data_IF_029691818397
#
_entry.id   IF_029691818397
#
_cell.length_a   1.000
_cell.length_b   1.000
_cell.length_c   1.000
_cell.angle_alpha   90.00
_cell.angle_beta   90.00
_cell.angle_gamma   90.00
#
_symmetry.space_group_name_H-M   'P 1'
#
loop_
_entity.id
_entity.type
_entity.pdbx_description
1 polymer ?
#
# COMPACT_ATOMS: atom_id res chain seq x y z
N UNK A 1 -28.52 -7.28 -5.35
CA UNK A 1 -27.90 -6.15 -6.28
C UNK A 1 -26.77 -6.52 -5.70
N UNK A 2 -25.42 -6.32 -6.80
CA UNK A 2 -23.83 -6.26 -6.40
C UNK A 2 -23.78 -4.49 -6.73
N UNK A 3 -23.70 -4.36 -4.96
CA UNK A 3 -23.08 -2.76 -4.68
C UNK A 3 -22.02 -2.62 -5.71
N UNK A 4 -21.84 -1.60 -6.34
CA UNK A 4 -20.69 -1.08 -7.37
C UNK A 4 -19.82 -0.33 -6.55
N UNK A 5 -17.99 -1.15 -6.72
CA UNK A 5 -17.17 -0.88 -6.14
C UNK A 5 -16.66 0.83 -5.82
N UNK A 6 -17.44 1.61 -6.78
CA UNK A 6 -17.08 2.82 -6.72
C UNK A 6 -18.31 3.17 -5.80
N UNK A 7 -19.45 2.72 -5.84
CA UNK A 7 -20.57 3.15 -4.49
C UNK A 7 -20.02 2.74 -3.66
N UNK A 8 -19.37 1.73 -3.21
CA UNK A 8 -18.94 1.05 -1.84
C UNK A 8 -17.96 2.57 -1.43
N UNK A 9 -16.72 2.59 -2.17
CA UNK A 9 -15.93 3.60 -2.27
C UNK A 9 -16.21 5.25 -1.97
N UNK A 10 -17.64 5.71 -2.16
CA UNK A 10 -17.89 6.93 -2.41
C UNK A 10 -18.98 6.48 -1.03
N UNK A 11 -19.09 5.68 -0.33
CA UNK A 11 -20.26 5.38 0.97
C UNK A 11 -18.72 5.73 1.71
N UNK A 12 -17.38 5.21 2.14
CA UNK A 12 -16.44 5.78 2.49
C UNK A 12 -15.98 6.97 2.79
N UNK A 13 -16.93 8.03 1.68
CA UNK A 13 -16.28 9.40 2.19
C UNK A 13 -17.36 10.00 3.14
N UNK A 14 -18.70 9.26 2.83
CA UNK A 14 -19.89 10.39 3.82
C UNK A 14 -19.36 10.03 5.48
N UNK A 15 -18.52 8.67 5.53
CA UNK A 15 -18.99 8.02 6.50
C UNK A 15 -17.79 8.91 8.15
N UNK A 16 -18.49 9.08 8.86
CA UNK A 16 -17.73 9.65 10.16
C UNK A 16 -17.20 8.54 11.32
N UNK A 17 -18.42 7.72 11.50
CA UNK A 17 -18.19 6.86 12.42
C UNK A 17 -17.69 5.69 12.46
N UNK A 18 -16.33 5.46 12.78
CA UNK A 18 -15.42 4.04 13.09
C UNK A 18 -16.06 2.74 12.71
N UNK A 19 -17.01 2.62 13.63
CA UNK A 19 -17.89 1.06 13.35
C UNK A 19 -18.61 1.11 12.04
N UNK A 20 -19.03 2.49 11.35
CA UNK A 20 -19.70 2.63 10.08
C UNK A 20 -18.49 2.42 8.93
N UNK A 21 -17.43 2.86 9.25
CA UNK A 21 -15.97 2.75 8.47
C UNK A 21 -15.72 1.53 8.26
N UNK A 22 -15.36 0.82 9.79
CA UNK A 22 -15.25 -0.64 9.34
C UNK A 22 -15.99 -1.71 8.73
N UNK A 23 -17.36 -1.76 8.99
CA UNK A 23 -18.29 -2.46 8.42
C UNK A 23 -18.30 -2.55 6.74
N UNK A 24 -17.93 -1.29 6.05
CA UNK A 24 -17.72 -0.68 5.32
C UNK A 24 -16.62 -1.29 3.99
N UNK A 25 -15.66 -1.23 5.13
CA UNK A 25 -14.00 -1.53 4.86
C UNK A 25 -14.76 -3.19 4.24
N UNK A 26 -15.25 -3.91 5.30
CA UNK A 26 -15.72 -5.53 5.23
C UNK A 26 -16.28 -5.86 4.18
N UNK A 27 -17.17 -5.04 3.47
CA UNK A 27 -17.80 -5.29 2.30
C UNK A 27 -17.17 -4.63 1.34
N UNK A 28 -16.50 -3.32 1.30
CA UNK A 28 -15.53 -3.13 0.04
C UNK A 28 -14.80 -4.36 -0.26
N UNK A 29 -14.28 -5.21 0.29
CA UNK A 29 -13.24 -6.53 0.94
C UNK A 29 -13.81 -7.68 0.34
N UNK A 30 -15.30 -7.76 1.12
CA UNK A 30 -16.35 -8.98 0.09
C UNK A 30 -16.44 -8.43 -1.25
N UNK A 31 -16.63 -7.64 -1.69
CA UNK A 31 -16.93 -6.84 -3.35
C UNK A 31 -15.66 -7.30 -3.98
N UNK A 32 -14.54 -6.98 -3.46
CA UNK A 32 -13.08 -7.15 -4.41
C UNK A 32 -12.89 -8.34 -4.46
N UNK A 33 -13.24 -8.85 -3.59
CA UNK A 33 -13.08 -10.81 -3.33
C UNK A 33 -13.28 -11.47 -4.78
N UNK A 34 -14.47 -10.79 -5.27
CA UNK A 34 -15.23 -11.40 -6.28
C UNK A 34 -14.17 -11.28 -7.31
N UNK A 35 -13.26 -10.43 -7.69
CA UNK A 35 -12.74 -9.66 -8.64
C UNK A 35 -11.04 -9.81 -9.09
N UNK A 36 -10.99 -10.74 -10.00
CA UNK A 36 -9.18 -11.26 -10.29
C UNK A 36 -8.55 -9.52 -9.57
N UNK A 37 -7.56 -9.95 -9.45
CA UNK A 37 -6.54 -8.85 -8.82
C UNK A 37 -6.21 -8.58 -10.02
N UNK A 38 -6.26 -8.83 -10.92
CA UNK A 38 -5.54 -7.86 -12.22
C UNK A 38 -6.14 -6.96 -12.85
N UNK A 39 -7.41 -7.39 -12.79
CA UNK A 39 -9.01 -6.42 -13.08
C UNK A 39 -9.07 -5.20 -12.03
N UNK A 40 -8.35 -5.29 -10.60
CA UNK A 40 -8.75 -3.96 -9.77
C UNK A 40 -8.94 -3.14 -10.24
N UNK A 41 -7.75 -2.82 -11.06
CA UNK A 41 -7.52 -1.87 -11.68
C UNK A 41 -8.25 -0.90 -12.03
N UNK A 42 -9.30 -1.62 -12.90
CA UNK A 42 -10.50 -1.10 -14.01
C UNK A 42 -11.88 -0.72 -12.91
N UNK A 43 -11.80 -1.32 -11.77
CA UNK A 43 -12.91 -1.00 -10.43
C UNK A 43 -12.99 -0.68 -9.32
N UNK A 44 -10.87 -0.25 -9.20
CA UNK A 44 -11.18 1.08 -8.35
C UNK A 44 -10.15 1.76 -8.88
N UNK A 45 -10.95 3.41 -8.45
CA UNK A 45 -10.33 4.36 -9.20
C UNK A 45 -9.01 4.77 -8.11
N UNK A 46 -8.28 5.48 -8.75
CA UNK A 46 -7.37 6.11 -8.01
C UNK A 46 -7.01 7.05 -6.82
N UNK A 47 -8.16 7.95 -6.67
CA UNK A 47 -9.11 8.37 -5.65
C UNK A 47 -9.36 7.47 -4.67
N UNK A 48 -9.63 6.01 -4.87
CA UNK A 48 -10.53 5.70 -3.98
C UNK A 48 -9.00 4.80 -3.35
N UNK A 49 -7.93 4.88 -3.65
CA UNK A 49 -6.78 4.33 -3.26
C UNK A 49 -6.29 5.19 -2.08
N UNK A 50 -5.86 6.12 -2.77
CA UNK A 50 -6.08 6.64 -1.91
C UNK A 50 -6.88 7.36 -0.71
N UNK A 51 -7.86 7.58 -0.67
CA UNK A 51 -8.71 7.46 0.51
C UNK A 51 -8.49 6.18 1.64
N UNK A 52 -8.21 4.74 0.65
CA UNK A 52 -7.47 3.98 1.87
C UNK A 52 -5.85 4.27 2.43
N UNK A 53 -5.48 4.82 1.67
CA UNK A 53 -4.02 5.12 2.70
C UNK A 53 -4.80 6.33 3.64
N UNK A 54 -5.22 7.35 3.54
CA UNK A 54 -5.75 8.29 4.55
C UNK A 54 -6.63 7.65 5.54
N UNK A 55 -7.05 6.67 5.57
CA UNK A 55 -7.81 5.80 6.06
C UNK A 55 -6.95 5.09 7.34
N UNK A 56 -5.44 5.06 6.70
CA UNK A 56 -4.33 4.69 7.81
C UNK A 56 -3.82 5.32 8.80
N UNK A 57 -4.53 6.87 8.90
CA UNK A 57 -4.37 7.78 10.05
C UNK A 57 -4.85 7.80 10.95
N UNK A 58 -5.59 6.78 11.17
CA UNK A 58 -6.32 6.51 12.14
C UNK A 58 -5.54 6.08 13.38
N UNK A 59 -6.28 5.56 14.57
CA UNK A 59 -5.75 5.15 15.89
C UNK A 59 -6.32 3.43 15.65
N UNK A 60 -7.06 3.14 15.04
CA UNK A 60 -8.17 2.02 15.10
C UNK A 60 -7.60 1.05 13.93
N UNK A 61 -6.66 -0.03 15.24
CA UNK A 61 -6.43 -1.16 14.67
C UNK A 61 -6.92 -1.93 13.69
N UNK A 62 -8.39 -2.00 14.33
CA UNK A 62 -9.47 -3.23 12.92
C UNK A 62 -8.85 -2.66 12.06
N UNK A 63 -9.50 -1.07 11.80
CA UNK A 63 -9.97 -0.44 10.16
C UNK A 63 -8.27 -0.33 9.94
N UNK A 64 -7.09 0.18 10.89
CA UNK A 64 -5.56 -0.37 9.84
C UNK A 64 -5.21 -1.64 9.07
N UNK A 65 -5.98 -2.59 10.17
CA UNK A 65 -5.39 -3.97 9.24
C UNK A 65 -6.61 -4.49 8.43
N UNK A 66 -7.73 -3.71 8.19
CA UNK A 66 -8.38 -4.28 7.12
C UNK A 66 -8.09 -3.42 5.73
N UNK A 67 -7.92 -1.92 6.19
CA UNK A 67 -7.64 -1.18 4.78
C UNK A 67 -6.21 -2.23 4.33
N UNK A 68 -5.01 -2.56 5.19
CA UNK A 68 -4.39 -2.61 4.82
C UNK A 68 -4.03 -3.82 4.23
N UNK A 69 -5.30 -4.69 4.61
CA UNK A 69 -5.71 -6.14 3.60
C UNK A 69 -6.27 -5.87 2.33
N UNK A 70 -6.73 -4.70 2.34
CA UNK A 70 -7.66 -4.50 0.69
C UNK A 70 -6.61 -3.37 -0.26
N UNK A 71 -5.44 -3.01 0.56
CA UNK A 71 -4.54 -1.80 -0.59
C UNK A 71 -3.23 -2.89 -0.68
N UNK A 72 -3.33 -4.21 -0.06
CA UNK A 72 -2.49 -5.36 -0.49
C UNK A 72 -3.06 -5.71 -1.62
N UNK A 73 -4.27 -5.72 -2.25
CA UNK A 73 -4.34 -6.40 -3.16
C UNK A 73 -4.95 -5.33 -4.13
N UNK A 74 -5.17 -4.54 -4.09
CA UNK A 74 -5.54 -3.83 -4.71
C UNK A 74 -4.19 -3.02 -5.36
N UNK A 75 -3.22 -2.62 -4.73
CA UNK A 75 -2.19 -2.36 -5.33
C UNK A 75 -1.12 -3.54 -5.97
N UNK A 76 -1.52 -4.65 -6.06
CA UNK A 76 -0.83 -5.54 -6.91
C UNK A 76 -1.99 -5.54 -8.29
N UNK A 77 -2.90 -4.81 -8.37
CA UNK A 77 -3.51 -4.66 -9.60
C UNK A 77 -2.36 -3.72 -10.68
N UNK A 78 -1.80 -2.93 -10.02
CA UNK A 78 -1.15 -1.83 -10.74
C UNK A 78 0.32 -2.51 -10.88
N UNK A 79 1.13 -2.03 -12.33
CA UNK A 79 2.13 -2.65 -12.37
C UNK A 79 3.25 -1.95 -11.37
N UNK A 80 4.05 -2.14 -10.52
CA UNK A 80 5.30 -1.58 -9.47
C UNK A 80 5.66 0.05 -9.98
N UNK A 81 5.80 0.37 -10.76
CA UNK A 81 6.14 1.44 -11.36
C UNK A 81 4.94 2.91 -11.69
N UNK A 82 4.33 2.11 -12.13
CA UNK A 82 2.62 2.99 -12.03
C UNK A 82 2.04 3.16 -10.25
N UNK A 83 1.92 2.22 -9.78
CA UNK A 83 1.77 2.13 -8.32
C UNK A 83 2.52 3.21 -7.73
N UNK A 84 4.04 3.40 -7.55
CA UNK A 84 4.96 3.86 -7.08
C UNK A 84 4.72 5.46 -7.45
N UNK A 85 4.80 5.91 -8.87
CA UNK A 85 4.26 6.98 -9.45
C UNK A 85 3.09 7.87 -8.60
N UNK A 86 1.56 6.75 -8.70
CA UNK A 86 0.30 7.45 -8.36
C UNK A 86 0.50 7.71 -7.15
N UNK A 87 1.15 6.57 -6.31
CA UNK A 87 0.55 6.97 -4.61
C UNK A 87 2.12 6.90 -3.76
N UNK A 88 3.22 7.85 -4.62
CA UNK A 88 4.67 8.31 -4.07
C UNK A 88 3.99 8.86 -2.86
N UNK A 89 3.21 10.26 -2.38
CA UNK A 89 3.46 10.62 -1.03
C UNK A 89 2.75 9.82 -0.21
N UNK A 90 1.45 8.68 -0.51
CA UNK A 90 1.01 8.09 0.28
C UNK A 90 2.32 7.02 0.80
N UNK A 91 2.53 6.29 0.28
CA UNK A 91 4.55 5.60 0.33
C UNK A 91 5.28 6.21 1.49
N UNK A 92 5.70 7.26 0.66
CA UNK A 92 6.16 8.43 1.52
C UNK A 92 5.66 8.56 3.13
N UNK A 93 4.45 8.95 3.74
CA UNK A 93 3.75 8.43 4.51
C UNK A 93 4.01 7.54 5.38
N UNK A 94 3.25 6.24 4.86
CA UNK A 94 3.74 5.01 4.84
C UNK A 94 4.57 4.06 5.55
N UNK A 95 5.88 5.12 4.97
CA UNK A 95 7.42 4.18 5.56
C UNK A 95 7.56 4.79 6.98
N UNK A 96 7.28 6.24 6.73
CA UNK A 96 7.75 6.98 8.18
C UNK A 96 6.60 6.46 9.38
N UNK A 97 5.05 5.95 9.10
CA UNK A 97 4.02 5.68 9.70
C UNK A 97 4.32 4.67 10.91
N UNK A 98 4.23 4.91 12.49
CA UNK A 98 4.38 4.40 13.59
C UNK A 98 3.96 2.59 14.13
N UNK A 99 2.92 2.27 13.12
CA UNK A 99 2.23 1.05 12.82
C UNK A 99 3.34 0.72 11.76
N UNK A 100 3.88 -0.82 12.75
CA UNK A 100 4.54 -1.82 11.67
C UNK A 100 3.56 -2.76 10.36
N UNK A 101 2.59 -2.82 10.66
CA UNK A 101 1.75 -3.38 9.51
C UNK A 101 1.67 -2.16 8.35
N UNK A 102 1.66 -0.38 8.73
CA UNK A 102 1.54 0.06 7.24
C UNK A 102 2.94 0.20 6.73
N UNK A 103 4.06 0.49 7.74
CA UNK A 103 5.51 0.41 7.10
C UNK A 103 5.45 -1.44 6.22
N UNK A 104 5.18 -2.65 6.95
CA UNK A 104 5.19 -3.77 5.78
C UNK A 104 4.68 -3.70 4.61
N UNK A 105 3.28 -2.70 4.87
CA UNK A 105 2.42 -3.24 3.55
C UNK A 105 3.55 -2.29 2.26
N UNK A 106 3.84 -0.99 2.62
CA UNK A 106 4.74 0.28 2.12
C UNK A 106 5.96 -0.68 1.52
N UNK A 107 6.55 -1.26 2.30
CA UNK A 107 7.70 -2.07 2.02
C UNK A 107 7.74 -3.40 1.22
N UNK A 108 6.44 -3.81 1.30
CA UNK A 108 6.17 -5.22 0.63
C UNK A 108 6.25 -4.52 -1.13
N UNK A 109 5.53 -3.78 -1.14
CA UNK A 109 5.48 -2.99 -2.53
C UNK A 109 6.88 -2.68 -3.10
N UNK A 110 7.18 -2.18 -2.12
CA UNK A 110 9.12 -1.62 -2.39
C UNK A 110 9.43 -3.11 -3.02
N UNK A 111 9.42 -4.34 -2.12
CA UNK A 111 9.85 -5.31 -2.72
C UNK A 111 9.88 -5.69 -4.32
N UNK A 112 8.73 -5.74 -4.28
CA UNK A 112 8.10 -5.80 -5.96
C UNK A 112 8.27 -5.18 -6.81
N UNK A 113 8.46 -3.90 -6.42
CA UNK A 113 9.36 -2.57 -7.45
C UNK A 113 10.68 -2.93 -7.78
N UNK A 114 11.45 -3.93 -6.63
CA UNK A 114 12.60 -4.08 -6.70
C UNK A 114 13.22 -5.23 -7.49
N UNK A 115 12.28 -6.10 -7.85
CA UNK A 115 12.13 -7.04 -8.35
C UNK A 115 12.30 -7.18 -10.02
N UNK A 116 11.68 -5.40 -10.46
CA UNK A 116 12.14 -4.89 -11.82
C UNK A 116 13.19 -4.11 -12.02
N UNK A 117 14.10 -4.25 -12.55
CA UNK A 117 15.57 -4.38 -12.36
C UNK A 117 15.64 -2.55 -12.69
N UNK A 118 14.67 -1.54 -12.81
CA UNK A 118 14.69 -0.32 -13.55
C UNK A 118 13.42 0.83 -13.36
N UNK A 119 12.59 -0.25 -12.17
CA UNK A 119 11.25 0.44 -11.91
C UNK A 119 11.80 1.78 -10.37
N UNK A 120 12.37 0.84 -9.30
CA UNK A 120 12.91 2.14 -7.81
C UNK A 120 13.64 2.42 -8.54
N UNK A 121 14.87 2.07 -9.82
CA UNK A 121 16.33 2.62 -9.70
C UNK A 121 15.43 4.43 -10.86
N UNK A 122 14.49 4.24 -11.51
CA UNK A 122 13.89 5.45 -12.67
C UNK A 122 12.73 6.09 -11.82
N UNK A 123 12.85 6.31 -10.41
CA UNK A 123 11.64 6.74 -9.67
C UNK A 123 12.11 7.75 -9.31
N UNK A 124 11.64 9.15 -9.35
CA UNK A 124 12.41 10.40 -9.16
C UNK A 124 12.47 10.43 -7.25
N UNK A 125 11.99 9.53 -6.23
CA UNK A 125 12.06 9.59 -5.05
C UNK A 125 12.85 8.81 -4.48
N UNK A 126 13.60 7.57 -5.69
CA UNK A 126 14.13 6.49 -5.02
C UNK A 126 15.07 6.93 -4.38
N UNK A 127 15.59 7.87 -3.77
CA UNK A 127 16.58 7.98 -3.50
C UNK A 127 16.36 8.75 -1.73
N UNK A 128 15.48 9.07 -1.55
CA UNK A 128 15.19 9.94 -0.14
C UNK A 128 14.07 8.16 0.17
N UNK A 129 13.09 7.77 -0.21
CA UNK A 129 13.00 6.30 -0.22
C UNK A 129 13.78 5.34 0.54
N UNK A 130 14.63 5.05 -0.35
CA UNK A 130 16.12 4.44 -0.26
C UNK A 130 16.52 4.69 1.29
N UNK A 131 16.75 5.94 1.60
CA UNK A 131 17.12 6.11 2.64
C UNK A 131 16.52 5.61 4.17
N UNK A 132 15.09 6.30 3.77
CA UNK A 132 14.03 5.68 4.85
C UNK A 132 14.46 4.33 5.09
N UNK A 133 14.22 3.61 3.69
CA UNK A 133 13.94 2.31 4.14
C UNK A 133 15.09 1.66 4.48
N UNK A 134 16.67 2.16 3.97
CA UNK A 134 18.14 1.69 5.13
C UNK A 134 17.96 2.14 6.45
N UNK A 135 17.00 3.16 6.92
CA UNK A 135 16.88 3.66 8.33
C UNK A 135 15.64 2.66 8.85
N UNK A 136 14.80 1.83 8.36
CA UNK A 136 13.87 0.86 8.98
C UNK A 136 14.85 -0.93 9.24
N UNK A 137 16.03 -0.70 8.45
CA UNK A 137 16.60 -1.75 8.82
C UNK A 137 17.25 -2.08 10.06
N UNK A 138 17.26 -0.63 10.74
CA UNK A 138 17.49 -1.17 12.22
C UNK A 138 16.26 -0.86 13.23
N UNK A 139 15.10 -1.50 12.49
CA UNK A 139 13.89 -1.32 12.97
C UNK A 139 13.44 -2.29 14.29
N UNK A 140 13.01 -1.98 15.04
CA UNK A 140 13.01 -2.86 16.37
C UNK A 140 11.86 -4.34 16.08
N UNK A 141 10.69 -4.02 15.18
CA UNK A 141 10.01 -4.75 14.22
C UNK A 141 10.91 -6.20 13.66
N UNK A 142 11.12 -6.96 13.83
CA UNK A 142 11.82 -8.24 12.82
C UNK A 142 11.78 -7.87 11.33
N UNK A 143 10.08 -7.92 11.28
CA UNK A 143 9.51 -8.09 9.91
C UNK A 143 9.21 -6.47 9.19
N UNK A 144 9.42 -5.32 9.88
CA UNK A 144 10.12 -3.99 9.43
C UNK A 144 11.32 -4.27 9.06
N UNK A 145 11.93 -4.74 9.38
CA UNK A 145 13.66 -5.10 9.19
C UNK A 145 14.22 -5.90 8.06
N UNK A 146 13.62 -6.81 7.94
CA UNK A 146 13.58 -7.97 7.51
C UNK A 146 12.86 -7.63 5.89
N UNK A 147 11.54 -6.57 5.70
CA UNK A 147 11.36 -6.21 4.17
C UNK A 147 12.53 -4.88 3.91
N UNK A 148 12.98 -4.03 4.63
CA UNK A 148 13.89 -3.17 4.68
C UNK A 148 14.82 -4.03 4.00
N UNK A 149 15.32 -4.62 4.42
CA UNK A 149 16.84 -5.36 4.07
C UNK A 149 16.29 -5.78 2.24
N UNK A 150 14.95 -6.98 2.26
CA UNK A 150 15.02 -7.16 0.89
C UNK A 150 14.58 -6.54 -0.30
N UNK A 151 14.22 -5.24 -0.13
CA UNK A 151 14.32 -4.09 -0.61
C UNK A 151 15.50 -3.25 -1.18
N UNK A 152 16.53 -3.59 -0.02
CA UNK A 152 17.99 -2.70 -0.70
C UNK A 152 18.56 -3.99 -1.40
N UNK A 153 18.30 -5.36 -0.93
CA UNK A 153 19.45 -6.71 -1.53
C UNK A 153 18.52 -6.35 -3.14
N UNK A 154 17.30 -6.54 -3.56
CA UNK A 154 16.79 -6.19 -4.74
C UNK A 154 17.73 -5.50 -5.67
N UNK A 155 17.42 -3.98 -5.05
CA UNK A 155 18.25 -3.25 -6.20
C UNK A 155 19.76 -2.93 -6.15
N UNK A 156 19.96 -3.72 -4.57
CA UNK A 156 21.97 -3.28 -4.70
C UNK A 156 22.22 -4.73 -5.50
N UNK A 157 21.55 -5.90 -6.24
CA UNK A 157 22.20 -6.61 -6.72
C UNK A 157 22.45 -6.57 -8.67
N UNK A 158 21.45 -5.14 -8.82
CA UNK A 158 21.77 -4.79 -10.05
C UNK A 158 22.51 -3.09 -10.15
N UNK A 159 23.60 -3.09 -9.12
CA UNK A 159 24.12 -1.98 -9.31
C UNK A 159 25.62 -2.04 -9.61
N UNK A 160 25.88 -3.61 -9.53
CA UNK A 160 27.43 -4.34 -9.60
C UNK A 160 27.59 -5.21 -10.75
N UNK A 161 26.21 -5.29 -11.84
CA UNK A 161 26.14 -5.28 -13.41
C UNK A 161 26.62 -4.74 -14.70
#
# INVERSE_FOLDING_TARGET
MAANVDDICRSLETTTLSTDVLSTLVELKAALSSVRTINLHTVVSVSSVQKLFGLLNTDDGEIIEECCSILKNVLLAWSPAVGLDLFKNDFDIGLKHHSTTIQCLCLRQLELAGEDDQTLLNWDSARDVIKTVISLIASPSLQVAKHAQNVILNISMFSLT
#
